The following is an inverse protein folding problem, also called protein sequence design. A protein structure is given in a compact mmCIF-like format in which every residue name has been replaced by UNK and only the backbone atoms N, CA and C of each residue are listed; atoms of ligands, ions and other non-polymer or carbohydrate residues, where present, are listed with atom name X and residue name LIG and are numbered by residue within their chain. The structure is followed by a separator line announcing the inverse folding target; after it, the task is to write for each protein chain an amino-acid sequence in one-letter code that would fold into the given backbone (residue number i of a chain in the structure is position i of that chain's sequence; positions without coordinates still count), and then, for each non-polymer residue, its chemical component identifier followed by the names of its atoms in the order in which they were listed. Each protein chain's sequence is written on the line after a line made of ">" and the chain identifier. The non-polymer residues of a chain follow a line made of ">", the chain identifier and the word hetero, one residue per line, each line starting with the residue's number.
data_IF_469308523855
#
_entry.id   IF_469308523855
#
_cell.length_a   1.000
_cell.length_b   1.000
_cell.length_c   1.000
_cell.angle_alpha   90.00
_cell.angle_beta   90.00
_cell.angle_gamma   90.00
#
_symmetry.space_group_name_H-M   'P 1'
#
loop_
_entity.id
_entity.type
_entity.pdbx_description
1 polymer ?
#
# COMPACT_ATOMS: atom_id res chain seq x y z
N UNK A 1 -19.22 49.22 -2.10
CA UNK A 1 -17.94 48.96 -2.07
C UNK A 1 -17.77 47.50 -1.34
N UNK A 2 -17.19 46.36 -1.82
CA UNK A 2 -17.23 45.34 -1.24
C UNK A 2 -16.02 45.24 0.07
N UNK A 3 -15.71 45.83 1.27
CA UNK A 3 -14.74 45.76 2.00
C UNK A 3 -14.08 44.21 1.47
N UNK A 4 -12.57 44.57 0.86
CA UNK A 4 -11.87 43.90 1.45
C UNK A 4 -11.33 42.79 2.71
N UNK A 5 -11.55 41.38 2.62
CA UNK A 5 -10.80 40.82 4.40
C UNK A 5 -9.37 40.67 3.55
N UNK A 6 -8.44 42.02 4.69
CA UNK A 6 -7.09 41.43 4.65
C UNK A 6 -6.46 41.23 5.67
N UNK A 7 -5.93 39.97 5.59
CA UNK A 7 -4.58 39.45 6.83
C UNK A 7 -2.97 39.81 7.21
N UNK A 8 -2.71 40.17 7.87
CA UNK A 8 -0.95 39.78 7.51
C UNK A 8 -0.70 38.59 8.11
N UNK A 9 0.11 37.94 7.68
CA UNK A 9 0.72 36.80 8.47
C UNK A 9 1.73 37.39 9.19
N UNK A 10 2.76 38.31 8.88
CA UNK A 10 2.92 38.52 10.52
C UNK A 10 2.28 38.99 11.78
N UNK A 11 2.48 38.47 12.60
CA UNK A 11 1.57 38.42 13.99
C UNK A 11 1.88 39.66 14.41
N UNK A 12 2.14 40.93 14.04
CA UNK A 12 2.45 41.88 14.46
C UNK A 12 1.71 42.72 15.70
N UNK A 13 1.97 42.36 16.46
CA UNK A 13 1.39 42.77 18.60
C UNK A 13 1.13 43.99 18.57
N UNK A 14 -0.20 44.68 17.63
CA UNK A 14 -1.39 45.13 18.13
C UNK A 14 -2.52 44.91 18.44
N UNK A 15 -2.25 44.33 19.54
CA UNK A 15 -3.68 43.84 20.09
C UNK A 15 -4.12 42.18 20.46
N UNK A 16 -3.36 41.02 20.28
CA UNK A 16 -2.99 40.16 19.94
C UNK A 16 -4.39 39.19 21.40
N UNK A 17 -5.41 39.86 21.77
CA UNK A 17 -5.95 38.95 22.95
C UNK A 17 -7.55 38.72 21.70
N UNK A 18 -7.85 39.53 21.00
CA UNK A 18 -9.16 39.42 20.81
C UNK A 18 -9.37 38.67 19.07
N UNK A 19 -9.61 37.80 18.57
CA UNK A 19 -10.21 37.34 17.32
C UNK A 19 -10.61 38.42 16.31
N UNK A 20 -10.26 38.63 15.01
CA UNK A 20 -10.48 39.89 14.27
C UNK A 20 -11.79 39.08 13.71
N UNK A 21 -12.83 40.17 14.22
CA UNK A 21 -14.43 40.04 13.37
C UNK A 21 -14.28 40.44 12.22
N UNK A 22 -14.92 39.81 11.34
CA UNK A 22 -15.07 39.48 10.24
C UNK A 22 -16.59 39.70 9.53
N UNK A 23 -17.05 39.60 10.27
CA UNK A 23 -18.55 39.72 10.47
C UNK A 23 -19.45 40.58 9.43
N UNK A 24 -19.17 41.77 9.62
CA UNK A 24 -19.39 42.82 7.87
C UNK A 24 -19.17 42.62 7.13
N UNK A 25 -17.83 42.10 7.10
CA UNK A 25 -17.22 41.36 5.26
C UNK A 25 -17.74 39.83 4.72
N UNK A 26 -18.22 39.25 5.47
CA UNK A 26 -18.84 38.01 5.42
C UNK A 26 -19.30 36.95 6.33
N UNK A 27 -20.36 36.57 6.27
CA UNK A 27 -20.92 35.38 6.74
C UNK A 27 -21.75 34.46 6.19
N UNK A 28 -21.25 33.17 6.57
CA UNK A 28 -21.38 31.77 6.19
C UNK A 28 -23.20 31.76 6.43
N UNK A 29 -23.55 30.15 5.71
CA UNK A 29 -25.01 29.50 5.65
C UNK A 29 -24.72 28.00 5.89
N UNK A 30 -25.50 27.57 6.98
CA UNK A 30 -25.56 26.33 6.97
C UNK A 30 -25.96 25.38 5.90
N UNK A 31 -25.37 24.70 4.43
CA UNK A 31 -25.32 24.16 3.43
C UNK A 31 -25.36 24.88 2.20
N UNK A 32 -24.82 26.05 2.14
CA UNK A 32 -24.60 27.09 1.26
C UNK A 32 -23.30 26.21 0.73
N UNK A 33 -23.38 25.92 -0.99
CA UNK A 33 -22.22 25.39 -1.49
C UNK A 33 -21.69 26.86 -2.23
N UNK A 34 -20.36 26.50 -2.98
CA UNK A 34 -19.26 27.38 -3.28
C UNK A 34 -19.37 28.49 -2.73
N UNK A 35 -19.70 29.19 -1.83
CA UNK A 35 -19.45 30.70 -1.07
C UNK A 35 -18.19 31.02 -1.16
N UNK A 36 -17.89 32.15 -2.48
CA UNK A 36 -16.60 32.41 -2.26
C UNK A 36 -16.12 33.56 -1.05
N UNK A 37 -14.97 33.11 -0.85
CA UNK A 37 -14.26 33.79 0.26
C UNK A 37 -13.37 34.50 0.10
N UNK A 38 -13.24 35.57 -0.50
CA UNK A 38 -12.32 36.45 -1.00
C UNK A 38 -11.42 37.01 -0.13
N UNK A 39 -9.86 36.29 -0.06
CA UNK A 39 -8.83 37.22 1.37
C UNK A 39 -7.82 37.63 0.84
N UNK A 40 -6.91 39.05 1.15
CA UNK A 40 -6.13 39.09 0.90
C UNK A 40 -5.19 38.80 1.90
N UNK A 41 -4.14 38.34 1.73
CA UNK A 41 -2.22 37.81 2.57
C UNK A 41 -1.74 38.75 2.63
N UNK A 42 -1.21 39.15 3.46
CA UNK A 42 0.09 40.45 3.45
C UNK A 42 1.06 39.67 4.14
N UNK A 43 2.33 39.48 3.46
CA UNK A 43 3.80 39.48 4.62
C UNK A 43 4.48 40.58 4.76
N UNK A 44 4.65 41.21 5.92
CA UNK A 44 4.89 42.07 6.24
C UNK A 44 4.65 43.32 5.49
N UNK A 45 3.52 43.35 5.65
CA UNK A 45 2.63 44.57 5.06
C UNK A 45 2.71 44.50 3.59
N UNK A 46 3.27 43.52 2.62
CA UNK A 46 3.36 43.56 1.41
C UNK A 46 2.74 42.55 0.89
N UNK A 47 2.01 42.68 -0.32
CA UNK A 47 1.07 41.36 -1.10
C UNK A 47 1.60 39.86 -0.93
N UNK A 48 1.61 39.00 -0.56
CA UNK A 48 1.98 37.29 -0.61
C UNK A 48 2.17 37.58 -2.21
N UNK A 49 3.29 37.19 -2.94
CA UNK A 49 3.63 36.29 -4.12
C UNK A 49 3.40 35.00 -4.71
N UNK A 50 2.63 33.98 -3.37
CA UNK A 50 2.69 32.74 -3.49
C UNK A 50 3.86 32.06 -4.00
N UNK A 51 4.62 32.61 -4.50
CA UNK A 51 5.84 31.56 -5.12
C UNK A 51 6.34 30.46 -4.56
N UNK A 52 6.43 30.08 -3.56
CA UNK A 52 6.63 28.99 -2.70
C UNK A 52 5.45 27.80 -3.20
N UNK A 53 4.94 27.98 -3.60
CA UNK A 53 3.85 26.90 -4.48
C UNK A 53 2.42 26.82 -3.02
N UNK A 54 2.65 27.73 -1.75
CA UNK A 54 1.51 27.87 -1.02
C UNK A 54 0.06 27.78 -1.51
N UNK A 55 -0.70 27.47 -0.84
CA UNK A 55 -2.51 27.16 -0.95
C UNK A 55 -3.05 27.90 0.01
N UNK A 56 -4.05 28.46 0.37
CA UNK A 56 -4.91 29.15 1.32
C UNK A 56 -5.60 27.45 1.98
N UNK A 57 -5.24 28.06 3.42
CA UNK A 57 -6.20 27.18 4.34
C UNK A 57 -6.90 27.98 5.31
N UNK A 58 -7.96 26.96 5.86
CA UNK A 58 -8.57 28.00 7.20
C UNK A 58 -9.00 26.67 8.27
N UNK A 59 -8.63 26.93 8.74
CA UNK A 59 -9.19 25.99 10.48
C UNK A 59 -9.73 25.95 11.46
N UNK A 60 -10.43 25.81 12.22
CA UNK A 60 -11.24 26.29 13.44
C UNK A 60 -12.45 25.34 13.72
N UNK A 61 -12.89 26.39 14.63
CA UNK A 61 -14.48 25.32 15.29
C UNK A 61 -15.52 26.44 14.67
N UNK A 62 -16.67 25.35 14.57
CA UNK A 62 -17.82 25.78 14.34
C UNK A 62 -18.89 25.82 15.52
N UNK A 63 -19.60 26.94 16.21
CA UNK A 63 -20.66 26.14 17.25
C UNK A 63 -20.56 27.58 18.26
N UNK A 64 -21.11 27.03 19.04
CA UNK A 64 -21.89 28.39 20.41
C UNK A 64 -20.73 28.84 20.88
N UNK A 65 -20.62 30.42 21.59
CA UNK A 65 -19.48 31.28 22.19
C UNK A 65 -19.12 30.66 23.54
N UNK A 66 -18.22 30.42 24.25
CA UNK A 66 -18.45 30.42 25.30
C UNK A 66 -18.42 31.19 26.48
N UNK A 67 -17.86 31.05 27.69
CA UNK A 67 -17.84 32.08 28.55
C UNK A 67 -17.06 33.34 28.32
N UNK A 68 -15.81 32.99 26.97
CA UNK A 68 -15.26 33.86 26.87
C UNK A 68 -15.57 34.44 25.30
N UNK A 69 -16.53 34.18 24.75
CA UNK A 69 -16.69 34.74 23.65
C UNK A 69 -15.88 33.71 22.59
N UNK A 70 -15.61 32.86 22.44
CA UNK A 70 -14.74 31.77 21.54
C UNK A 70 -15.73 30.66 21.22
N UNK A 71 -14.84 30.08 20.34
CA UNK A 71 -15.61 28.63 20.07
C UNK A 71 -14.42 27.67 20.52
N UNK A 72 -14.77 26.84 21.18
CA UNK A 72 -13.09 25.49 21.16
C UNK A 72 -13.90 24.62 20.67
N UNK A 73 -13.12 23.19 20.93
CA UNK A 73 -13.62 22.17 20.66
C UNK A 73 -15.14 21.92 21.99
N UNK A 74 -15.15 21.77 22.92
CA UNK A 74 -16.21 21.61 23.94
C UNK A 74 -17.56 22.46 23.05
N UNK A 75 -17.44 23.27 22.54
CA UNK A 75 -18.82 24.46 22.47
C UNK A 75 -18.53 24.35 20.80
N UNK A 76 -18.34 23.64 19.83
CA UNK A 76 -18.08 23.69 18.20
C UNK A 76 -17.31 22.40 17.92
N UNK A 77 -17.87 22.15 16.44
CA UNK A 77 -17.59 20.97 15.72
C UNK A 77 -15.92 21.84 15.00
N UNK A 78 -14.93 21.26 14.76
CA UNK A 78 -13.57 20.94 13.89
C UNK A 78 -14.24 21.37 12.27
N UNK A 79 -13.25 22.24 12.29
CA UNK A 79 -13.45 22.05 10.50
C UNK A 79 -12.53 22.84 9.90
N UNK A 80 -12.17 22.34 8.69
CA UNK A 80 -10.82 22.53 7.96
C UNK A 80 -10.95 22.45 6.89
N UNK A 81 -10.51 23.43 5.59
CA UNK A 81 -10.34 23.78 4.56
C UNK A 81 -9.15 23.74 3.83
N UNK A 82 -8.77 23.14 3.03
CA UNK A 82 -7.13 23.27 2.12
C UNK A 82 -8.13 23.44 0.62
N UNK A 83 -7.61 24.59 0.31
CA UNK A 83 -7.47 24.93 -0.93
C UNK A 83 -6.66 24.74 -1.79
N UNK A 84 -7.17 25.03 -3.26
CA UNK A 84 -5.88 24.53 -4.44
C UNK A 84 -4.80 25.92 -5.13
N UNK A 85 -4.22 25.56 -5.73
CA UNK A 85 -3.74 26.58 -6.45
C UNK A 85 -4.42 27.74 -7.75
N UNK A 86 -5.69 26.72 -8.20
CA UNK A 86 -6.30 27.60 -8.92
C UNK A 86 -7.68 28.90 -8.25
N UNK A 87 -7.32 28.99 -6.49
CA UNK A 87 -7.78 29.52 -5.65
C UNK A 87 -7.22 30.96 -5.43
N UNK A 88 -5.99 31.13 -6.28
CA UNK A 88 -4.98 32.05 -6.21
C UNK A 88 -5.21 33.28 -7.39
N UNK A 89 -6.34 34.90 -6.93
CA UNK A 89 -6.37 35.09 -7.94
C UNK A 89 -5.31 35.92 -8.73
N UNK A 90 -3.97 36.21 -7.60
CA UNK A 90 -3.40 37.05 -7.54
C UNK A 90 -2.79 38.34 -6.56
N UNK A 91 -1.56 39.00 -7.00
CA UNK A 91 -1.74 40.58 -6.08
C UNK A 91 -2.08 40.00 -4.27
N UNK A 92 -1.27 38.79 -3.89
CA UNK A 92 -1.90 38.91 -2.61
C UNK A 92 -3.07 37.88 -2.62
N UNK A 93 -4.16 37.83 -3.09
CA UNK A 93 -5.30 37.66 -3.09
C UNK A 93 -5.62 36.51 -3.56
N UNK A 94 -6.24 35.44 -2.79
CA UNK A 94 -7.21 34.29 -2.85
C UNK A 94 -8.92 34.23 -2.63
N UNK A 95 -9.40 33.83 -3.32
CA UNK A 95 -10.89 33.18 -3.42
C UNK A 95 -11.35 31.24 -2.99
N UNK A 96 -11.56 31.49 -2.11
CA UNK A 96 -11.65 29.93 -1.55
C UNK A 96 -13.02 29.88 -1.90
N UNK A 97 -13.37 28.56 -2.96
CA UNK A 97 -14.96 28.20 -2.69
C UNK A 97 -14.97 27.27 -1.67
N UNK A 98 -15.94 27.84 -0.20
CA UNK A 98 -16.14 26.50 0.72
C UNK A 98 -17.33 25.56 0.29
N UNK A 99 -16.89 24.66 0.59
CA UNK A 99 -18.12 23.52 0.03
C UNK A 99 -19.29 23.89 1.02
N UNK A 100 -20.37 23.36 0.74
CA UNK A 100 -21.69 23.22 1.65
C UNK A 100 -21.33 22.39 2.37
N UNK A 101 -20.75 21.43 2.62
CA UNK A 101 -19.93 20.31 4.09
C UNK A 101 -19.53 21.50 5.27
N UNK A 102 -18.59 22.42 4.98
CA UNK A 102 -17.83 22.93 5.51
C UNK A 102 -17.90 23.54 7.04
N UNK A 103 -19.37 23.77 7.22
CA UNK A 103 -20.35 24.39 8.42
C UNK A 103 -21.29 23.10 8.76
N UNK A 104 -20.99 22.65 9.68
CA UNK A 104 -22.02 21.28 9.98
C UNK A 104 -22.70 22.20 10.89
N UNK A 105 -23.08 22.94 11.45
CA UNK A 105 -23.80 23.48 12.46
C UNK A 105 -24.21 24.31 12.09
N UNK A 106 -25.12 25.35 13.06
CA UNK A 106 -25.53 27.29 13.34
C UNK A 106 -24.44 27.25 14.18
N UNK A 107 -23.92 28.65 14.73
CA UNK A 107 -23.11 29.30 15.02
C UNK A 107 -22.22 30.06 14.86
N UNK A 108 -20.98 30.47 15.68
CA UNK A 108 -20.06 31.30 14.90
C UNK A 108 -19.06 30.58 14.73
N UNK A 109 -17.81 30.29 13.53
CA UNK A 109 -16.82 30.28 13.06
C UNK A 109 -15.73 31.13 14.36
N UNK A 110 -14.80 30.03 15.20
CA UNK A 110 -13.62 30.68 15.29
C UNK A 110 -12.35 30.12 15.22
N UNK A 111 -11.70 30.42 14.43
CA UNK A 111 -10.34 30.12 13.94
C UNK A 111 -9.07 31.30 12.92
N UNK A 112 -8.67 30.63 12.08
CA UNK A 112 -7.18 31.27 11.59
C UNK A 112 -7.51 30.40 10.44
N UNK A 113 -7.00 31.30 9.44
CA UNK A 113 -6.59 31.34 7.86
C UNK A 113 -5.04 31.74 7.75
N UNK A 114 -4.74 30.71 6.93
CA UNK A 114 -3.05 30.66 6.79
C UNK A 114 -2.82 29.84 5.17
N UNK A 115 -1.62 30.10 4.61
CA UNK A 115 -1.19 29.42 3.60
C UNK A 115 -0.03 28.35 4.33
N UNK A 116 -0.13 27.34 3.57
CA UNK A 116 0.15 26.34 3.81
C UNK A 116 1.05 25.59 2.31
N UNK A 117 2.13 24.36 2.29
CA UNK A 117 2.12 23.54 1.12
C UNK A 117 1.20 22.69 0.78
N UNK A 118 0.95 22.02 -0.18
CA UNK A 118 0.13 21.03 -0.34
C UNK A 118 1.05 20.21 0.86
N UNK A 119 2.38 19.42 0.78
CA UNK A 119 2.98 18.63 1.55
C UNK A 119 2.81 18.88 2.96
N UNK A 120 2.20 20.00 3.70
CA UNK A 120 2.45 20.23 4.68
C UNK A 120 3.45 20.90 5.45
N UNK A 121 4.83 20.58 4.53
CA UNK A 121 5.78 20.80 4.76
C UNK A 121 6.36 22.43 5.40
N UNK A 122 5.42 23.40 4.84
CA UNK A 122 5.84 24.89 5.52
C UNK A 122 3.95 25.43 5.67
N UNK A 123 3.55 26.02 7.17
CA UNK A 123 2.58 26.42 6.99
C UNK A 123 2.96 27.82 7.74
N UNK A 124 2.13 28.75 6.99
CA UNK A 124 1.82 30.53 7.97
C UNK A 124 0.38 30.26 8.09
N UNK A 125 0.21 30.99 9.56
CA UNK A 125 -0.97 31.45 9.91
C UNK A 125 -1.46 33.02 10.06
N UNK A 126 -2.41 33.23 9.97
CA UNK A 126 -2.41 34.61 10.29
C UNK A 126 -2.95 34.43 11.86
N UNK A 127 -3.81 35.81 12.52
CA UNK A 127 -4.28 35.97 13.35
C UNK A 127 -5.47 35.51 13.17
N UNK A 128 -6.07 35.12 14.63
CA UNK A 128 -7.65 34.32 14.98
C UNK A 128 -8.84 35.29 14.21
N UNK A 129 -9.91 34.52 13.37
CA UNK A 129 -11.04 35.53 13.19
C UNK A 129 -12.02 35.02 13.44
N UNK A 130 -13.47 35.43 13.47
CA UNK A 130 -14.56 35.30 14.10
C UNK A 130 -15.99 35.99 12.85
N UNK A 131 -16.59 34.75 12.36
CA UNK A 131 -17.69 35.19 12.01
C UNK A 131 -18.86 34.31 12.41
N UNK A 132 -19.90 34.85 11.76
CA UNK A 132 -21.53 34.18 12.01
C UNK A 132 -21.69 33.22 10.84
N UNK A 133 -22.17 32.06 11.34
CA UNK A 133 -22.48 31.07 10.61
C UNK A 133 -24.22 30.71 10.60
N UNK A 134 -24.87 31.26 9.60
CA UNK A 134 -26.32 31.15 10.08
C UNK A 134 -26.99 29.99 10.05
N UNK A 135 -28.16 29.92 10.58
CA UNK A 135 -28.69 28.79 9.83
C UNK A 135 -29.09 28.59 8.10
N UNK A 136 -29.05 27.66 7.71
CA UNK A 136 -29.71 27.63 6.60
C UNK A 136 -30.81 25.81 6.20
N UNK A 137 -31.14 25.79 5.20
CA UNK A 137 -32.12 24.65 4.72
C UNK A 137 -30.66 23.58 5.27
N UNK A 138 -30.79 22.21 6.19
CA UNK A 138 -29.55 21.40 5.98
C UNK A 138 -30.02 20.34 4.77
N UNK A 139 -30.87 20.65 4.02
CA UNK A 139 -31.61 19.64 2.71
C UNK A 139 -30.95 20.58 1.20
N UNK A 140 -30.11 20.89 1.73
CA UNK A 140 -28.96 20.97 0.49
C UNK A 140 -27.77 20.25 0.22
N UNK A 141 -28.16 18.89 0.44
CA UNK A 141 -27.53 17.94 -0.16
C UNK A 141 -27.30 18.39 -1.29
N UNK A 142 -26.49 19.09 -2.06
CA UNK A 142 -25.91 18.92 -3.27
C UNK A 142 -25.10 17.82 -3.40
N UNK A 143 -25.40 16.50 -3.42
CA UNK A 143 -24.49 15.49 -4.09
C UNK A 143 -23.31 15.88 -5.07
N UNK A 144 -22.51 16.77 -4.02
CA UNK A 144 -21.21 17.09 -5.09
C UNK A 144 -20.40 15.74 -5.47
N UNK A 145 -21.22 14.81 -5.87
CA UNK A 145 -19.88 13.67 -6.86
C UNK A 145 -19.22 14.99 -7.37
N UNK A 146 -17.28 14.82 -6.59
CA UNK A 146 -16.47 14.71 -6.86
C UNK A 146 -15.90 13.76 -5.76
N UNK A 147 -15.93 14.02 -4.61
CA UNK A 147 -15.56 13.50 -3.36
C UNK A 147 -15.15 12.02 -2.77
N UNK A 148 -16.47 11.90 -2.97
CA UNK A 148 -17.31 10.31 -3.24
C UNK A 148 -16.90 10.05 -4.33
N UNK A 149 -17.26 9.98 -4.94
CA UNK A 149 -17.11 9.19 -6.05
C UNK A 149 -15.39 8.98 -7.05
N UNK A 150 -14.55 9.61 -6.17
CA UNK A 150 -13.24 9.93 -7.15
C UNK A 150 -12.64 9.31 -5.91
N UNK A 151 -13.04 9.15 -4.44
CA UNK A 151 -12.19 8.18 -3.46
C UNK A 151 -13.26 6.61 -3.82
N UNK A 152 -14.48 6.71 -4.45
CA UNK A 152 -14.92 5.23 -4.82
C UNK A 152 -14.39 4.91 -6.30
N UNK A 153 -14.26 5.61 -7.11
CA UNK A 153 -13.05 5.34 -7.99
C UNK A 153 -11.66 4.62 -7.59
N UNK A 154 -11.20 5.30 -6.76
CA UNK A 154 -9.76 4.80 -6.18
C UNK A 154 -9.95 3.67 -5.70
N UNK A 155 -10.74 3.44 -4.61
CA UNK A 155 -11.13 2.39 -3.78
C UNK A 155 -12.03 1.12 -5.20
N UNK A 156 -12.47 1.51 -6.10
CA UNK A 156 -13.07 0.51 -6.89
C UNK A 156 -11.52 0.09 -7.80
N UNK A 157 -11.18 1.10 -8.08
CA UNK A 157 -9.58 0.80 -8.56
C UNK A 157 -8.68 0.05 -8.08
N UNK A 158 -8.71 0.08 -6.38
CA UNK A 158 -7.54 -0.82 -5.77
C UNK A 158 -8.80 -2.54 -6.25
N UNK A 159 -9.85 -2.60 -5.15
CA UNK A 159 -10.27 -3.40 -5.55
C UNK A 159 -10.11 -4.58 -7.10
N UNK A 160 -10.17 -3.94 -8.32
CA UNK A 160 -10.04 -4.54 -9.03
C UNK A 160 -8.69 -4.47 -9.45
N UNK A 161 -7.39 -4.05 -8.86
CA UNK A 161 -5.88 -4.18 -8.85
C UNK A 161 -5.96 -5.38 -7.95
N UNK A 162 -6.43 -5.68 -6.80
CA UNK A 162 -6.30 -6.71 -5.62
C UNK A 162 -7.02 -7.74 -6.39
N UNK A 163 -7.85 -7.53 -7.34
CA UNK A 163 -8.85 -8.91 -8.05
C UNK A 163 -8.02 -8.94 -9.16
N UNK A 164 -7.38 -8.37 -9.32
CA UNK A 164 -6.46 -8.92 -10.89
C UNK A 164 -5.04 -9.55 -10.56
N UNK A 165 -4.41 -8.73 -8.73
CA UNK A 165 -3.32 -9.49 -8.27
C UNK A 165 -3.78 -10.80 -7.83
N UNK A 166 -4.78 -11.14 -7.19
CA UNK A 166 -5.38 -12.35 -6.57
C UNK A 166 -5.95 -13.12 -8.04
N UNK A 167 -6.11 -12.48 -8.96
CA UNK A 167 -6.31 -13.30 -10.90
C UNK A 167 -4.70 -13.63 -11.47
N UNK A 168 -4.09 -12.97 -10.97
CA UNK A 168 -2.44 -13.06 -11.70
C UNK A 168 -2.11 -14.11 -10.52
N UNK A 169 -2.20 -14.14 -9.36
CA UNK A 169 -1.61 -15.21 -8.44
C UNK A 169 -2.09 -16.59 -8.66
N UNK A 170 -3.53 -16.53 -8.74
CA UNK A 170 -3.83 -18.09 -9.11
C UNK A 170 -3.92 -18.23 -10.79
N UNK A 171 -3.69 -17.52 -11.65
CA UNK A 171 -3.03 -17.80 -12.94
C UNK A 171 -1.38 -18.82 -12.66
N UNK A 172 -0.51 -17.56 -11.75
CA UNK A 172 0.84 -18.04 -11.18
C UNK A 172 0.28 -19.20 -11.24
N UNK A 173 -0.40 -19.61 -10.04
CA UNK A 173 -0.66 -20.83 -9.36
C UNK A 173 -1.33 -22.10 -10.47
N UNK A 174 -2.06 -21.82 -10.72
CA UNK A 174 -2.22 -22.84 -12.29
C UNK A 174 -1.40 -23.38 -13.29
N UNK A 175 -0.33 -22.58 -12.86
CA UNK A 175 0.67 -22.19 -14.31
C UNK A 175 1.76 -23.25 -13.54
N UNK A 176 1.98 -22.80 -12.00
CA UNK A 176 2.83 -23.79 -11.42
C UNK A 176 2.66 -25.22 -11.13
N UNK A 177 1.33 -25.28 -10.84
CA UNK A 177 0.41 -26.96 -10.90
C UNK A 177 0.47 -27.21 -12.19
N UNK A 178 0.53 -26.76 -13.09
CA UNK A 178 0.20 -27.28 -14.35
C UNK A 178 2.14 -27.68 -15.13
N UNK A 179 3.07 -26.73 -14.34
CA UNK A 179 4.74 -26.96 -14.36
C UNK A 179 4.96 -28.27 -13.75
N UNK A 180 4.42 -28.74 -12.46
CA UNK A 180 4.30 -29.55 -11.56
C UNK A 180 4.24 -30.66 -11.99
N UNK A 181 3.05 -30.48 -12.72
CA UNK A 181 2.69 -31.84 -13.74
C UNK A 181 2.89 -32.14 -14.91
N UNK A 182 3.38 -31.30 -15.22
CA UNK A 182 3.92 -31.44 -16.79
C UNK A 182 5.47 -32.16 -16.68
N UNK A 183 5.99 -31.43 -15.48
CA UNK A 183 7.43 -32.30 -14.64
C UNK A 183 6.96 -33.52 -14.26
N UNK A 184 6.24 -33.93 -13.47
CA UNK A 184 5.37 -35.18 -13.66
C UNK A 184 4.90 -36.31 -14.16
N UNK A 185 4.78 -35.74 -15.58
CA UNK A 185 4.42 -36.35 -16.41
C UNK A 185 5.42 -36.67 -17.49
N UNK A 186 6.08 -35.32 -18.13
CA UNK A 186 7.22 -35.27 -18.57
C UNK A 186 8.71 -35.85 -18.97
N UNK A 187 8.76 -36.29 -17.38
CA UNK A 187 9.73 -36.53 -16.18
C UNK A 187 9.46 -37.93 -15.56
N UNK A 188 8.95 -39.34 -16.66
CA UNK A 188 8.67 -40.44 -16.20
C UNK A 188 9.42 -40.99 -15.93
N UNK A 189 9.76 -40.47 -14.03
CA UNK A 189 10.68 -41.66 -12.99
C UNK A 189 8.75 -42.20 -13.17
N UNK A 190 8.16 -42.85 -13.32
CA UNK A 190 7.49 -43.99 -13.02
C UNK A 190 7.83 -44.85 -11.48
N UNK A 191 7.52 -44.17 -10.78
CA UNK A 191 8.25 -44.92 -9.20
C UNK A 191 7.60 -46.28 -9.06
N UNK A 192 6.62 -46.51 -9.39
CA UNK A 192 6.12 -47.65 -9.64
C UNK A 192 6.39 -48.75 -10.41
N UNK A 193 7.10 -48.02 -11.79
CA UNK A 193 7.56 -49.28 -12.42
C UNK A 193 9.29 -49.39 -12.00
N UNK A 194 9.51 -48.25 -11.20
CA UNK A 194 11.23 -48.00 -10.84
C UNK A 194 11.27 -49.52 -9.27
N UNK A 195 10.34 -49.11 -8.60
CA UNK A 195 9.94 -49.91 -7.39
C UNK A 195 9.90 -51.29 -7.87
N UNK A 196 8.80 -51.70 -9.03
CA UNK A 196 8.89 -52.94 -9.59
C UNK A 196 10.00 -53.52 -10.18
N UNK A 197 10.98 -53.11 -11.01
CA UNK A 197 12.14 -53.37 -11.55
C UNK A 197 13.09 -53.74 -10.45
N UNK A 198 13.11 -52.94 -9.64
CA UNK A 198 14.69 -53.15 -8.21
C UNK A 198 13.90 -54.27 -7.86
N UNK A 199 11.94 -54.63 -7.19
CA UNK A 199 11.71 -55.64 -6.83
C UNK A 199 11.97 -56.72 -7.41
N UNK A 200 11.89 -56.85 -8.86
CA UNK A 200 12.57 -57.55 -9.47
C UNK A 200 14.50 -58.16 -9.63
N UNK A 201 14.95 -56.85 -9.43
CA UNK A 201 16.21 -56.85 -9.65
C UNK A 201 16.77 -57.81 -8.52
N UNK A 202 16.08 -57.37 -7.08
CA UNK A 202 16.40 -57.92 -5.73
C UNK A 202 15.79 -59.35 -5.77
N UNK A 203 14.95 -59.90 -6.08
CA UNK A 203 14.37 -61.07 -6.24
C UNK A 203 15.14 -62.23 -7.16
N UNK A 204 15.70 -61.59 -8.44
CA UNK A 204 16.58 -62.01 -9.19
C UNK A 204 18.09 -62.29 -8.64
N UNK A 205 18.73 -61.08 -7.59
CA UNK A 205 19.77 -61.56 -7.23
C UNK A 205 19.67 -62.17 -5.92
N UNK A 206 18.66 -62.62 -5.48
CA UNK A 206 18.29 -63.47 -4.08
C UNK A 206 18.28 -64.72 -4.60
N UNK A 207 17.96 -65.50 -5.47
CA UNK A 207 17.70 -66.26 -6.60
C UNK A 207 19.03 -66.94 -7.20
N UNK A 208 19.83 -66.07 -7.56
CA UNK A 208 21.37 -66.23 -7.80
C UNK A 208 22.26 -66.28 -6.78
N UNK A 209 21.84 -65.44 -5.39
CA UNK A 209 22.50 -65.90 -4.33
C UNK A 209 22.58 -67.43 -3.97
N UNK A 210 21.06 -67.64 -3.91
CA UNK A 210 21.02 -69.02 -3.49
C UNK A 210 21.25 -69.94 -4.31
N UNK A 211 21.81 -69.71 -5.47
CA UNK A 211 21.95 -70.73 -6.45
C UNK A 211 23.12 -70.58 -6.36
N UNK A 212 23.56 -69.77 -6.17
CA UNK A 212 25.66 -69.86 -6.04
C UNK A 212 25.87 -70.63 -4.58
N UNK A 213 24.78 -70.46 -3.64
CA UNK A 213 24.76 -71.28 -2.51
C UNK A 213 24.72 -72.93 -2.44
N UNK A 214 23.57 -72.83 -2.99
CA UNK A 214 23.39 -74.66 -3.40
C UNK A 214 23.76 -75.03 -4.57
N UNK A 215 24.13 -74.45 -5.39
CA UNK A 215 24.88 -75.80 -6.68
C UNK A 215 26.33 -75.76 -6.86
N UNK A 216 27.05 -75.37 -5.68
CA UNK A 216 28.36 -75.94 -5.35
C UNK A 216 29.18 -75.40 -6.08
N UNK A 217 28.76 -74.50 -6.83
CA UNK A 217 30.31 -73.88 -8.28
C UNK A 217 31.36 -73.58 -7.43
N UNK A 218 32.05 -74.66 -8.31
CA UNK A 218 33.43 -73.83 -8.01
C UNK A 218 34.08 -73.18 -8.02
N UNK A 219 34.55 -72.29 -7.28
CA UNK A 219 35.51 -70.77 -6.82
C UNK A 219 36.40 -71.12 -7.80
N UNK A 220 37.13 -69.95 -8.21
CA UNK A 220 38.20 -69.99 -9.09
C UNK A 220 38.96 -70.55 -8.13
N UNK A 221 39.67 -70.21 -7.14
CA UNK A 221 40.51 -70.82 -6.52
C UNK A 221 40.46 -72.19 -6.16
N UNK A 222 38.81 -72.67 -6.25
CA UNK A 222 38.76 -74.30 -6.49
C UNK A 222 39.28 -74.85 -7.78
N UNK A 223 38.83 -74.25 -8.53
CA UNK A 223 39.13 -74.56 -9.99
C UNK A 223 41.01 -74.70 -10.31
N UNK A 224 41.61 -73.55 -10.10
CA UNK A 224 43.33 -73.75 -9.98
C UNK A 224 43.62 -74.79 -8.96
N UNK A 225 43.07 -74.98 -7.61
CA UNK A 225 43.73 -76.25 -6.88
C UNK A 225 43.44 -77.62 -7.90
N UNK A 226 42.38 -77.90 -8.36
CA UNK A 226 42.45 -78.71 -9.15
C UNK A 226 43.27 -79.09 -10.77
N UNK A 227 42.99 -77.87 -11.23
CA UNK A 227 44.21 -77.93 -12.18
C UNK A 227 45.46 -78.00 -11.81
N UNK A 228 45.85 -77.82 -10.83
CA UNK A 228 47.30 -78.07 -10.27
C UNK A 228 47.45 -79.15 -10.46
N UNK A 229 46.62 -79.99 -9.38
CA UNK A 229 46.43 -81.41 -9.03
C UNK A 229 46.90 -82.12 -10.67
N UNK A 230 46.19 -82.07 -11.39
CA UNK A 230 45.83 -82.56 -12.27
C UNK A 230 47.74 -82.29 -13.64
N UNK A 231 47.68 -80.59 -13.86
CA UNK A 231 49.47 -80.68 -13.87
C UNK A 231 50.32 -81.48 -13.16
N UNK A 232 49.91 -82.06 -11.61
CA UNK A 232 51.50 -82.21 -11.48
C UNK A 232 51.34 -83.48 -11.29
N UNK A 233 50.01 -84.56 -11.70
CA UNK A 233 50.19 -85.57 -12.28
C UNK A 233 50.48 -86.11 -12.79
N UNK A 234 50.08 -85.40 -14.44
CA UNK A 234 50.87 -85.40 -15.27
C UNK A 234 52.52 -85.19 -15.38
N UNK A 235 53.40 -84.10 -15.15
CA UNK A 235 53.97 -84.24 -14.66
C UNK A 235 55.17 -85.37 -13.79
N UNK A 236 54.20 -85.77 -13.09
CA UNK A 236 54.85 -87.24 -12.25
C UNK A 236 54.84 -88.63 -13.21
N UNK A 237 53.47 -88.21 -14.26
CA UNK A 237 53.82 -89.28 -15.28
C UNK A 237 54.97 -89.34 -16.48
N UNK A 238 55.06 -88.37 -16.67
CA UNK A 238 55.49 -87.77 -17.89
C UNK A 238 57.49 -87.91 -16.87
N UNK A 239 57.74 -87.61 -15.79
CA UNK A 239 58.95 -87.87 -14.97
C UNK A 239 59.47 -89.37 -15.08
N UNK A 240 58.53 -90.53 -15.02
CA UNK A 240 58.60 -91.75 -15.22
C UNK A 240 59.51 -92.27 -16.22
N UNK A 241 58.66 -91.32 -17.19
CA UNK A 241 58.79 -91.91 -18.91
C UNK A 241 60.30 -91.59 -19.18
N UNK A 242 61.07 -90.91 -18.55
CA UNK A 242 62.27 -89.94 -19.58
C UNK A 242 63.41 -90.67 -18.39
N UNK A 243 62.88 -91.43 -17.18
CA UNK A 243 64.11 -91.98 -16.68
C UNK A 243 64.41 -93.79 -16.97
N UNK A 244 65.12 -94.02 -18.02
CA UNK A 244 65.79 -94.81 -18.49
C UNK A 244 66.89 -94.36 -18.57
#
# INVERSE_FOLDING_TARGET
>A
MAALITLDTQKQQNGVSEAFNIQELFNARVGDEQVPLVVKFLERGKAQQFEDGLVPFMSGFVGNLDDAGKVTAETGEPVSYTGTRSDIVGLGMVKMNLPGTMFPQEGYFYGFLGLETPDHSKRVSTFSVWFHVYNGNPDMFVNKEPFRSELQKELDRVEVLIEQTEGTIKEKLIEWEKLINDLITDKNIDLGLLESRMATVEGNLTILEDKIKADGLLTQADFDAQIKQIIDNLKNQYTVVYTI
#
